data_IF_489013182626
#
_entry.id   IF_489013182626
#
_cell.length_a   1.000
_cell.length_b   1.000
_cell.length_c   1.000
_cell.angle_alpha   90.00
_cell.angle_beta   90.00
_cell.angle_gamma   90.00
#
_symmetry.space_group_name_H-M   'P 1'
#
loop_
_entity.id
_entity.type
_entity.pdbx_description
1 polymer ?
#
# COMPACT_ATOMS: atom_id res chain seq x y z
N UNK A 1 9.01 1.64 17.68
CA UNK A 1 9.98 0.84 18.27
C UNK A 1 11.34 1.48 19.22
N UNK A 2 11.64 1.06 19.94
CA UNK A 2 13.09 1.59 20.37
C UNK A 2 13.81 0.06 20.43
N UNK A 3 14.29 -0.19 19.31
CA UNK A 3 15.53 -1.36 19.66
C UNK A 3 16.22 -1.53 20.92
N UNK A 4 16.26 -0.25 21.52
CA UNK A 4 17.37 -0.64 22.62
C UNK A 4 16.82 -0.88 24.10
N UNK A 5 14.92 -1.27 24.04
CA UNK A 5 14.68 -1.51 24.94
C UNK A 5 14.60 -2.96 25.22
N UNK A 6 14.56 -3.78 24.53
CA UNK A 6 14.85 -5.69 24.53
C UNK A 6 13.77 -6.57 25.15
N UNK A 7 12.51 -5.41 25.95
CA UNK A 7 11.26 -6.08 26.41
C UNK A 7 10.28 -6.76 25.17
N UNK A 8 10.76 -7.84 25.79
CA UNK A 8 9.79 -9.12 25.23
C UNK A 8 8.45 -8.53 25.29
N UNK A 9 7.69 -8.84 24.51
CA UNK A 9 6.12 -9.44 24.64
C UNK A 9 5.52 -7.74 25.26
N UNK A 10 6.08 -6.89 24.38
CA UNK A 10 5.70 -5.21 24.61
C UNK A 10 5.02 -4.41 24.09
N UNK A 11 4.61 -5.21 22.84
CA UNK A 11 4.31 -4.38 21.64
C UNK A 11 2.62 -4.48 21.69
N UNK A 12 2.13 -3.05 21.82
CA UNK A 12 0.34 -3.16 21.56
C UNK A 12 0.38 -2.98 19.95
N UNK A 13 -0.95 -3.83 19.61
CA UNK A 13 -1.62 -3.55 18.49
C UNK A 13 -1.89 -2.18 18.26
N UNK A 14 -1.61 -1.90 16.96
CA UNK A 14 -1.66 -0.75 16.05
C UNK A 14 -2.32 -0.90 14.94
N UNK A 15 -3.29 -0.31 14.11
CA UNK A 15 -3.81 -0.13 13.45
C UNK A 15 -3.59 0.91 11.95
N UNK A 16 -3.45 0.40 11.05
CA UNK A 16 -2.83 1.45 9.88
C UNK A 16 -3.93 1.88 8.73
N UNK A 17 -5.10 0.95 9.06
CA UNK A 17 -6.21 1.66 7.77
C UNK A 17 -6.84 2.12 7.99
N UNK A 18 -6.79 3.43 8.50
CA UNK A 18 -7.25 5.06 8.75
C UNK A 18 -6.65 5.84 9.10
N UNK A 19 -5.29 5.33 8.64
CA UNK A 19 -4.03 6.26 8.49
C UNK A 19 -3.37 6.79 7.17
N UNK A 20 -3.61 7.69 7.06
CA UNK A 20 -2.91 8.71 5.87
C UNK A 20 -1.66 8.21 5.26
N UNK A 21 -0.82 8.52 4.39
CA UNK A 21 0.20 8.53 4.18
C UNK A 21 1.17 9.59 2.92
N UNK A 22 2.12 9.26 2.65
CA UNK A 22 2.61 10.19 1.07
C UNK A 22 3.10 9.41 0.27
N UNK A 23 3.30 9.60 -1.03
CA UNK A 23 4.50 8.46 -1.90
C UNK A 23 5.45 9.10 -1.87
N UNK A 24 6.61 8.11 -1.58
CA UNK A 24 8.05 8.49 -1.21
C UNK A 24 8.33 7.63 -3.12
N UNK A 25 8.37 6.71 -3.29
CA UNK A 25 8.40 6.90 -4.94
C UNK A 25 7.80 5.88 -5.71
N UNK A 26 7.48 6.30 -6.70
CA UNK A 26 6.06 5.11 -7.71
C UNK A 26 6.43 4.68 -9.02
N UNK A 27 5.78 3.75 -9.51
CA UNK A 27 6.35 3.35 -11.34
C UNK A 27 4.98 2.93 -11.60
N UNK A 28 4.91 3.13 -12.73
CA UNK A 28 4.12 2.78 -13.78
C UNK A 28 4.44 1.43 -14.72
N UNK A 29 3.72 0.38 -14.34
CA UNK A 29 5.13 -0.72 -15.17
C UNK A 29 3.54 -1.62 -16.53
N UNK A 30 4.48 -1.65 -17.81
CA UNK A 30 3.43 -2.32 -18.43
C UNK A 30 3.57 -4.01 -18.63
N UNK A 31 4.65 -4.32 -17.92
CA UNK A 31 5.47 -5.34 -18.10
C UNK A 31 4.98 -6.50 -17.05
N UNK A 32 4.76 -6.00 -15.43
CA UNK A 32 3.91 -6.94 -14.95
C UNK A 32 2.68 -6.88 -15.40
N UNK A 33 2.52 -8.26 -14.56
CA UNK A 33 1.07 -8.49 -14.93
C UNK A 33 0.08 -8.22 -14.11
N UNK A 34 -1.12 -7.08 -14.52
CA UNK A 34 -2.16 -6.38 -14.12
C UNK A 34 -4.03 -6.38 -14.81
N UNK A 35 -4.53 -6.52 -13.75
CA UNK A 35 -6.15 -6.90 -14.20
C UNK A 35 -6.32 -5.04 -15.55
N UNK A 36 -5.38 -4.48 -14.74
CA UNK A 36 -5.68 -2.69 -14.80
C UNK A 36 -4.63 -2.44 -15.38
N UNK A 37 -4.01 -2.38 -16.56
CA UNK A 37 -2.64 -2.16 -16.48
C UNK A 37 -2.32 -0.54 -17.07
N UNK A 38 -1.54 -0.14 -16.57
CA UNK A 38 -0.38 -0.29 -16.30
C UNK A 38 -0.36 -0.63 -14.53
N UNK A 39 0.29 -1.85 -14.13
CA UNK A 39 0.58 -1.47 -12.65
C UNK A 39 1.21 -0.96 -11.92
N UNK A 40 0.31 0.19 -11.24
CA UNK A 40 1.42 1.07 -10.82
C UNK A 40 1.24 0.47 -9.29
N UNK A 41 2.18 0.75 -8.27
CA UNK A 41 3.17 0.47 -7.51
C UNK A 41 4.17 1.05 -6.75
N UNK A 42 4.51 1.08 -5.57
CA UNK A 42 5.07 2.36 -5.07
C UNK A 42 5.66 2.03 -3.19
N UNK A 43 6.46 2.84 -2.53
CA UNK A 43 6.55 3.20 -1.51
C UNK A 43 5.89 4.24 -0.89
N UNK A 44 4.92 3.68 0.32
CA UNK A 44 3.92 5.12 0.56
C UNK A 44 4.86 5.00 2.14
N UNK A 45 5.41 6.16 2.87
CA UNK A 45 5.34 6.65 3.77
C UNK A 45 3.95 7.06 4.60
N UNK A 46 4.08 6.45 5.90
CA UNK A 46 3.01 6.22 6.93
C UNK A 46 2.82 7.86 7.50
N UNK A 47 1.87 8.57 8.19
CA UNK A 47 2.21 9.74 9.26
C UNK A 47 2.37 8.70 10.67
N UNK A 48 2.11 8.35 10.81
CA UNK A 48 1.89 7.80 11.96
C UNK A 48 3.29 6.59 12.16
N UNK A 49 4.39 7.13 10.72
CA UNK A 49 5.56 6.12 10.77
C UNK A 49 5.32 4.89 10.00
N UNK A 50 6.42 4.26 9.95
CA UNK A 50 6.66 2.87 9.08
C UNK A 50 6.26 3.10 7.45
N UNK A 51 7.01 2.49 6.45
CA UNK A 51 6.64 2.73 5.30
C UNK A 51 6.64 0.94 4.59
N UNK A 52 5.56 1.08 4.00
CA UNK A 52 5.23 -0.02 3.14
C UNK A 52 5.34 0.34 1.28
N UNK A 53 5.73 -0.92 0.78
CA UNK A 53 5.07 -1.10 -0.56
C UNK A 53 3.69 -1.86 -0.75
N UNK A 54 3.31 -1.07 -1.29
CA UNK A 54 1.71 -0.93 -1.83
C UNK A 54 1.76 -1.12 -3.35
N UNK A 55 0.78 -1.25 -3.72
CA UNK A 55 0.14 -1.39 -4.93
C UNK A 55 -0.66 -0.12 -4.91
N UNK A 56 -1.21 0.86 -5.90
CA UNK A 56 -2.15 1.69 -5.98
C UNK A 56 -3.27 1.38 -6.35
N UNK A 57 -4.25 1.83 -6.88
CA UNK A 57 -5.70 1.67 -7.63
C UNK A 57 -6.34 3.07 -7.62
N UNK A 58 -7.28 2.57 -8.52
CA UNK A 58 -8.10 4.10 -9.07
C UNK A 58 -7.39 5.22 -9.65
N UNK A 59 -5.55 4.87 -9.95
CA UNK A 59 -4.91 5.96 -10.48
C UNK A 59 -5.21 6.39 -11.74
N UNK A 60 -5.72 7.72 -12.35
CA UNK A 60 -5.68 8.29 -13.05
C UNK A 60 -4.50 8.83 -13.90
N UNK A 61 -4.18 8.39 -15.44
CA UNK A 61 -3.04 9.26 -16.05
C UNK A 61 -2.32 10.23 -15.57
N UNK A 62 -1.26 9.91 -14.92
CA UNK A 62 -1.08 12.53 -14.37
C UNK A 62 -1.59 12.82 -12.87
N UNK A 63 -2.48 11.57 -12.05
CA UNK A 63 -2.61 12.15 -10.70
C UNK A 63 -1.86 11.83 -9.83
N UNK A 64 -0.94 10.74 -9.95
CA UNK A 64 -0.09 10.31 -9.25
C UNK A 64 1.60 10.99 -9.52
N UNK A 65 2.22 11.28 -8.26
CA UNK A 65 3.29 11.92 -8.14
C UNK A 65 4.41 11.46 -6.76
N UNK A 66 5.22 11.36 -6.73
CA UNK A 66 6.24 11.67 -4.94
C UNK A 66 5.85 13.21 -4.59
N UNK A 67 5.15 12.85 -3.53
CA UNK A 67 4.52 13.60 -2.33
C UNK A 67 2.80 13.61 -2.50
N UNK A 68 2.69 12.84 -3.54
CA UNK A 68 0.85 12.79 -3.33
C UNK A 68 0.53 11.96 -1.79
N UNK A 69 -0.35 12.97 -1.50
CA UNK A 69 -1.30 12.02 -0.42
C UNK A 69 -2.40 10.80 -0.91
N UNK A 70 -2.23 9.78 0.28
CA UNK A 70 -2.93 8.56 -0.21
C UNK A 70 -3.47 7.84 0.81
N UNK A 71 -4.83 7.62 1.33
CA UNK A 71 -5.52 6.75 1.81
C UNK A 71 -5.69 5.47 1.55
N UNK A 72 -5.78 4.37 2.25
CA UNK A 72 -6.05 2.98 2.30
C UNK A 72 -7.14 2.27 2.15
N UNK A 73 -7.27 1.29 1.10
CA UNK A 73 -8.15 1.06 0.84
C UNK A 73 -8.20 -1.05 0.96
N UNK A 74 -9.19 -1.32 1.34
CA UNK A 74 -9.27 -2.94 1.31
C UNK A 74 -9.76 -3.31 0.44
N UNK A 75 -9.09 -4.17 -0.50
CA UNK A 75 -9.20 -4.54 -2.43
C UNK A 75 -8.33 -5.71 -2.18
N UNK A 76 -10.01 -6.52 -3.45
CA UNK A 76 -8.72 -7.88 -3.77
C UNK A 76 -7.11 -7.83 -4.53
N UNK A 77 -6.77 -8.04 -3.98
CA UNK A 77 -5.22 -8.46 -4.53
C UNK A 77 -4.74 -9.41 -5.15
N UNK A 78 -5.55 -10.67 -5.02
CA UNK A 78 -5.27 -12.01 -6.11
C UNK A 78 -6.25 -12.90 -6.26
N UNK A 79 -6.81 -13.45 -7.45
CA UNK A 79 -7.45 -14.80 -7.12
C UNK A 79 -6.79 -16.07 -7.04
N UNK A 80 -6.43 -16.98 -6.36
CA UNK A 80 -5.73 -17.96 -6.06
C UNK A 80 -7.13 -19.48 -7.01
N UNK A 81 -6.63 -19.43 -7.88
CA UNK A 81 -7.85 -20.63 -8.83
C UNK A 81 -7.28 -21.73 -8.45
N UNK A 82 -6.33 -21.89 -7.91
CA UNK A 82 -6.00 -23.65 -7.19
C UNK A 82 -6.39 -24.01 -6.02
N UNK A 83 -6.25 -22.73 -5.00
CA UNK A 83 -6.61 -23.22 -4.06
C UNK A 83 -8.63 -22.66 -3.51
N UNK A 84 -8.83 -21.93 -4.52
CA UNK A 84 -10.31 -21.59 -4.63
C UNK A 84 -10.79 -20.24 -3.90
N UNK A 85 -9.72 -19.59 -3.59
CA UNK A 85 -9.89 -18.22 -2.48
C UNK A 85 -9.26 -16.82 -2.97
N UNK A 86 -10.08 -15.84 -2.65
CA UNK A 86 -9.95 -14.62 -3.03
C UNK A 86 -8.90 -13.85 -1.99
N UNK A 87 -7.81 -13.71 -2.33
CA UNK A 87 -6.67 -13.11 -1.11
C UNK A 87 -6.75 -11.39 -1.40
N UNK A 88 -7.33 -10.73 -0.45
CA UNK A 88 -7.66 -9.36 0.27
C UNK A 88 -6.48 -8.80 0.73
N UNK A 89 -6.02 -7.43 0.64
CA UNK A 89 -5.06 -6.45 0.87
C UNK A 89 -5.30 -5.48 0.86
N UNK A 90 -4.97 -4.42 1.74
CA UNK A 90 -4.89 -3.16 1.44
C UNK A 90 -3.88 -2.27 0.05
N UNK A 91 -4.59 -1.56 -0.46
CA UNK A 91 -3.96 -0.95 -1.52
C UNK A 91 -4.08 0.51 -1.08
N UNK A 92 -3.15 1.47 -1.71
CA UNK A 92 -3.01 2.76 -1.83
C UNK A 92 -4.03 3.58 -2.87
N UNK A 93 -4.75 4.75 -2.41
CA UNK A 93 -5.37 5.62 -3.35
C UNK A 93 -5.11 7.04 -3.23
N UNK A 94 -4.60 7.58 -4.06
CA UNK A 94 -4.33 8.77 -4.17
C UNK A 94 -5.35 9.90 -3.97
N UNK A 95 -5.49 10.88 -2.98
CA UNK A 95 -6.24 11.82 -2.55
C UNK A 95 -6.59 12.64 -3.90
N UNK A 96 -7.16 13.24 -4.36
CA UNK A 96 -7.53 14.07 -4.97
C UNK A 96 -8.03 15.79 -4.80
#
# INVERSE_FOLDING_TARGET
MNPECQALDSQDNFSFANQLGTVLTWTADRLTFDWSPPAYFGMVQFECGGKLMMDFTEVEEGTIDSGSRVSVHFRIRQFDAQRGFRKYFWKAVVEI
#
